data_IF_470242398549
#
_entry.id   IF_470242398549
#
_cell.length_a   1.000
_cell.length_b   1.000
_cell.length_c   1.000
_cell.angle_alpha   90.00
_cell.angle_beta   90.00
_cell.angle_gamma   90.00
#
_symmetry.space_group_name_H-M   'P 1'
#
loop_
_entity.id
_entity.type
_entity.pdbx_description
1 polymer ?
#
# COMPACT_ATOMS: atom_id res chain seq x y z
N UNK A 1 -8.00 -47.49 -0.36
CA UNK A 1 -8.29 -46.67 1.07
C UNK A 1 -7.29 -45.34 0.59
N UNK A 2 -6.36 -45.22 0.31
CA UNK A 2 -5.60 -44.13 0.37
C UNK A 2 -6.39 -42.93 -0.89
N UNK A 3 -6.37 -43.90 -1.53
CA UNK A 3 -6.80 -43.16 -3.20
C UNK A 3 -7.92 -41.97 -3.53
N UNK A 4 -9.05 -42.86 -2.55
CA UNK A 4 -9.92 -42.41 -1.96
C UNK A 4 -10.04 -41.17 -1.72
N UNK A 5 -9.38 -41.29 -0.38
CA UNK A 5 -9.25 -40.01 0.58
C UNK A 5 -8.94 -38.73 -0.04
N UNK A 6 -7.70 -38.95 -0.97
CA UNK A 6 -6.76 -37.70 -1.64
C UNK A 6 -7.66 -36.92 -2.44
N UNK A 7 -8.57 -37.98 -3.57
CA UNK A 7 -9.81 -37.08 -4.57
C UNK A 7 -10.78 -36.42 -3.42
N UNK A 8 -11.29 -37.20 -2.54
CA UNK A 8 -11.94 -36.18 -1.86
C UNK A 8 -11.13 -34.99 -1.31
N UNK A 9 -10.35 -34.80 -0.93
CA UNK A 9 -9.54 -33.86 -0.20
C UNK A 9 -8.97 -32.77 -1.51
N UNK A 10 -8.76 -33.14 -2.74
CA UNK A 10 -8.82 -32.53 -4.14
C UNK A 10 -10.30 -31.79 -4.48
N UNK A 11 -10.95 -32.65 -4.24
CA UNK A 11 -12.65 -31.92 -4.97
C UNK A 11 -13.13 -30.93 -3.82
N UNK A 12 -12.79 -30.93 -2.57
CA UNK A 12 -13.03 -30.17 -1.03
C UNK A 12 -12.00 -29.08 -1.85
N UNK A 13 -11.02 -29.02 -1.86
CA UNK A 13 -9.96 -28.09 -2.52
C UNK A 13 -10.58 -27.07 -3.23
N UNK A 14 -11.10 -27.80 -4.21
CA UNK A 14 -11.11 -27.00 -5.49
C UNK A 14 -12.70 -26.15 -5.05
N UNK A 15 -13.23 -26.99 -4.90
CA UNK A 15 -15.01 -26.62 -4.60
C UNK A 15 -14.77 -25.30 -3.45
N UNK A 16 -14.10 -25.61 -2.29
CA UNK A 16 -13.86 -24.06 -1.32
C UNK A 16 -13.31 -23.00 -2.76
N UNK A 17 -12.03 -23.10 -3.29
CA UNK A 17 -11.62 -21.80 -4.10
C UNK A 17 -12.44 -21.73 -4.96
N UNK A 18 -13.64 -22.32 -5.63
CA UNK A 18 -14.60 -21.86 -6.56
C UNK A 18 -15.95 -21.02 -5.65
N UNK A 19 -16.20 -21.97 -4.14
CA UNK A 19 -16.95 -20.97 -3.55
C UNK A 19 -16.24 -19.37 -2.91
N UNK A 20 -14.92 -19.40 -2.70
CA UNK A 20 -14.34 -18.14 -2.18
C UNK A 20 -14.02 -17.11 -3.49
N UNK A 21 -14.49 -17.52 -5.03
CA UNK A 21 -14.28 -16.28 -5.62
C UNK A 21 -16.19 -15.90 -5.90
N UNK A 22 -17.26 -16.57 -5.28
CA UNK A 22 -18.27 -16.14 -5.21
C UNK A 22 -18.65 -15.27 -3.53
N UNK A 23 -17.73 -14.76 -3.14
CA UNK A 23 -18.34 -14.65 -2.32
C UNK A 23 -17.35 -12.86 -2.06
N UNK A 24 -17.69 -11.73 -2.69
CA UNK A 24 -16.86 -10.55 -2.48
C UNK A 24 -16.50 -9.90 -1.42
N UNK A 25 -15.47 -10.00 -1.10
CA UNK A 25 -15.07 -9.32 -0.12
C UNK A 25 -15.55 -7.85 -0.31
N UNK A 26 -15.15 -7.24 0.90
CA UNK A 26 -15.26 -5.65 0.81
C UNK A 26 -13.91 -4.97 0.37
N UNK A 27 -13.77 -3.79 -0.42
CA UNK A 27 -12.65 -3.80 -0.58
C UNK A 27 -12.37 -2.11 0.19
N UNK A 28 -11.40 -1.55 -0.36
CA UNK A 28 -10.56 -0.40 0.67
C UNK A 28 -11.30 0.79 -0.13
N UNK A 29 -11.76 1.14 -0.71
CA UNK A 29 -12.33 2.00 -2.10
C UNK A 29 -13.36 3.01 -1.51
N UNK A 30 -14.23 2.18 0.26
CA UNK A 30 -14.46 3.73 0.94
C UNK A 30 -13.77 4.18 1.83
N UNK A 31 -12.31 3.83 1.96
CA UNK A 31 -11.27 4.15 2.92
C UNK A 31 -10.34 5.19 1.41
N UNK A 32 -10.29 5.32 0.21
CA UNK A 32 -9.60 5.61 -0.87
C UNK A 32 -10.12 6.87 -1.01
N UNK A 33 -11.66 7.01 -0.89
CA UNK A 33 -12.31 7.85 -1.54
C UNK A 33 -12.38 8.74 -0.39
N UNK A 34 -11.94 8.53 1.26
CA UNK A 34 -12.19 9.95 2.16
C UNK A 34 -10.91 10.32 1.87
N UNK A 35 -9.71 10.15 1.14
CA UNK A 35 -8.24 11.16 0.95
C UNK A 35 -8.96 11.83 0.41
N UNK A 36 -8.67 13.18 1.15
CA UNK A 36 -9.09 14.56 0.91
C UNK A 36 -8.70 14.70 -0.37
N UNK A 37 -8.86 15.88 -0.95
CA UNK A 37 -7.66 16.75 -1.81
C UNK A 37 -7.08 17.86 -0.96
N UNK A 38 -7.92 18.08 -0.47
CA UNK A 38 -7.79 19.46 0.50
C UNK A 38 -8.05 18.89 1.85
N UNK A 39 -6.97 19.03 3.01
CA UNK A 39 -7.10 18.79 4.56
C UNK A 39 -6.67 19.73 5.46
N UNK A 40 -6.73 20.37 6.01
CA UNK A 40 -5.81 21.37 6.82
C UNK A 40 -5.07 22.11 6.45
N UNK A 41 -3.95 22.02 6.54
CA UNK A 41 -2.39 22.35 5.14
C UNK A 41 -2.05 21.76 4.37
N UNK A 42 -2.85 20.83 3.96
CA UNK A 42 -2.42 19.75 2.80
C UNK A 42 -3.57 20.23 1.61
N UNK A 43 -2.83 20.73 0.31
CA UNK A 43 -3.57 20.49 -0.87
C UNK A 43 -2.86 19.74 -1.59
N UNK A 44 -3.70 18.91 -2.16
CA UNK A 44 -3.35 18.28 -3.46
C UNK A 44 -4.46 17.75 -4.74
N UNK A 45 -3.54 17.05 -5.75
CA UNK A 45 -4.37 16.95 -7.08
C UNK A 45 -4.07 15.46 -7.80
N UNK A 46 -4.78 15.11 -8.22
CA UNK A 46 -4.91 13.74 -8.67
C UNK A 46 -3.73 13.75 -9.33
N UNK A 47 -2.39 12.89 -9.62
CA UNK A 47 -2.08 12.30 -10.74
C UNK A 47 -3.05 11.03 -11.64
N UNK A 48 -2.96 11.25 -12.98
CA UNK A 48 -3.29 10.36 -14.00
C UNK A 48 -2.16 9.60 -13.80
N UNK A 49 -2.23 8.11 -13.63
CA UNK A 49 -1.19 7.10 -14.25
C UNK A 49 -1.41 7.15 -16.05
N UNK A 50 0.05 7.05 -16.37
CA UNK A 50 0.33 6.61 -17.62
C UNK A 50 0.23 5.28 -17.62
N UNK A 51 0.08 4.97 -19.28
CA UNK A 51 -0.82 3.59 -19.94
C UNK A 51 0.33 2.22 -19.34
N UNK A 52 1.71 2.96 -19.46
CA UNK A 52 2.42 1.94 -18.87
C UNK A 52 2.25 1.58 -17.38
N UNK A 53 2.25 2.65 -16.59
CA UNK A 53 1.82 2.53 -15.07
C UNK A 53 0.92 1.73 -14.63
N UNK A 54 -0.28 1.84 -15.47
CA UNK A 54 -1.84 0.86 -15.14
C UNK A 54 -1.29 -0.67 -15.45
N UNK A 55 -0.34 -0.81 -16.74
CA UNK A 55 0.01 -1.99 -16.98
C UNK A 55 0.47 -2.74 -16.04
N UNK A 56 1.57 -2.03 -15.75
CA UNK A 56 2.52 -2.32 -14.66
C UNK A 56 1.78 -2.95 -13.42
N UNK A 57 0.81 -1.98 -12.55
CA UNK A 57 -0.17 -1.70 -11.57
C UNK A 57 -1.21 -3.12 -12.01
N UNK A 58 -1.20 -2.82 -12.39
CA UNK A 58 -2.52 -4.77 -12.81
C UNK A 58 -4.04 -3.88 -12.24
N UNK A 59 -4.51 -5.00 -11.94
CA UNK A 59 -6.06 -4.31 -11.66
C UNK A 59 -6.53 -3.91 -10.06
N UNK A 60 -5.58 -2.75 -9.50
CA UNK A 60 -5.63 -2.49 -8.55
C UNK A 60 -6.28 -1.24 -8.47
N UNK A 61 -7.60 -0.38 -7.53
CA UNK A 61 -7.78 0.74 -6.97
C UNK A 61 -6.34 1.27 -6.14
N UNK A 62 -6.33 2.21 -6.62
CA UNK A 62 -5.51 3.30 -6.36
C UNK A 62 -5.38 4.82 -6.30
N UNK A 63 -5.10 5.38 -5.03
CA UNK A 63 -4.87 6.69 -5.31
C UNK A 63 -3.66 7.48 -5.14
N UNK A 64 -3.37 7.93 -6.21
CA UNK A 64 -2.05 8.45 -6.68
C UNK A 64 -2.39 10.01 -6.75
N UNK A 65 -1.46 11.00 -5.78
CA UNK A 65 -1.99 12.08 -5.77
C UNK A 65 -0.47 13.26 -5.23
N UNK A 66 -0.79 14.52 -5.62
CA UNK A 66 1.11 15.15 -5.17
C UNK A 66 -0.07 15.94 -4.20
N UNK A 67 0.51 16.15 -3.23
CA UNK A 67 0.92 16.68 -2.49
C UNK A 67 1.32 18.15 -1.78
N UNK A 68 1.19 19.40 -1.20
CA UNK A 68 1.81 19.88 -1.08
C UNK A 68 1.65 20.41 0.60
N UNK A 69 2.85 20.62 1.24
CA UNK A 69 2.65 20.61 2.74
C UNK A 69 3.71 21.36 3.46
N UNK A 70 3.36 23.18 4.17
CA UNK A 70 4.15 23.91 4.62
C UNK A 70 5.62 23.44 3.99
N UNK A 71 5.86 23.95 2.36
CA UNK A 71 6.61 24.32 1.16
C UNK A 71 6.89 22.91 0.94
N UNK A 72 6.56 21.56 1.54
CA UNK A 72 7.08 20.09 1.03
C UNK A 72 6.50 20.10 -0.06
N UNK A 73 6.90 18.72 -1.23
CA UNK A 73 6.14 18.72 -1.99
C UNK A 73 6.28 17.01 -2.08
N UNK A 74 5.31 16.08 -1.97
CA UNK A 74 5.40 14.65 -2.75
C UNK A 74 4.33 14.21 -2.97
N UNK A 75 4.44 13.01 -3.30
CA UNK A 75 3.44 12.07 -3.98
C UNK A 75 2.95 11.20 -2.46
N UNK A 76 1.87 11.19 -2.79
CA UNK A 76 0.87 10.03 -2.32
C UNK A 76 0.53 8.92 -2.71
N UNK A 77 1.01 7.63 -2.99
CA UNK A 77 0.17 6.61 -3.60
C UNK A 77 -0.38 5.60 -2.39
N UNK A 78 -1.62 5.43 -2.35
CA UNK A 78 -2.40 4.26 -1.90
C UNK A 78 -3.01 3.48 -2.69
N UNK A 79 -2.47 2.00 -2.42
CA UNK A 79 -3.00 0.84 -2.95
C UNK A 79 -3.74 -0.07 -2.35
N UNK A 80 -4.81 -0.30 -2.94
CA UNK A 80 -5.74 -1.42 -2.59
C UNK A 80 -5.62 -2.98 -3.21
N UNK A 81 -5.12 -3.90 -2.33
CA UNK A 81 -4.25 -5.11 -3.14
C UNK A 81 -5.59 -6.58 -3.23
N UNK A 82 -6.97 -5.79 -3.31
CA UNK A 82 -8.57 -6.91 -2.77
C UNK A 82 -8.39 -7.54 -4.22
N UNK A 83 -8.51 -6.75 -5.67
CA UNK A 83 -8.85 -7.34 -6.38
C UNK A 83 -7.52 -7.91 -7.26
N UNK A 84 -6.18 -7.67 -6.56
CA UNK A 84 -4.90 -7.96 -7.14
C UNK A 84 -3.55 -8.15 -6.35
N UNK A 85 -3.75 -9.23 -5.39
CA UNK A 85 -2.76 -9.13 -4.04
C UNK A 85 -1.46 -9.09 -4.64
N UNK A 86 -1.27 -9.55 -5.93
CA UNK A 86 0.35 -10.00 -6.25
C UNK A 86 0.90 -8.37 -7.13
N UNK A 87 -0.52 -7.57 -7.15
CA UNK A 87 0.25 -5.95 -6.94
C UNK A 87 0.67 -4.86 -5.70
N UNK A 88 0.52 -5.42 -5.10
CA UNK A 88 1.00 -5.53 -3.48
C UNK A 88 2.01 -5.73 -3.10
N UNK A 89 3.51 -5.19 -3.68
CA UNK A 89 4.66 -5.67 -3.33
C UNK A 89 5.73 -4.80 -2.79
N UNK A 90 7.04 -5.56 -2.67
CA UNK A 90 7.68 -4.19 -1.50
C UNK A 90 7.94 -3.13 -3.04
N UNK A 91 7.63 -1.79 -2.35
CA UNK A 91 7.87 -0.80 -2.85
C UNK A 91 9.95 -0.49 -3.84
N UNK A 92 10.40 -1.08 -2.69
CA UNK A 92 11.63 -1.50 -3.25
C UNK A 92 12.37 -2.17 -4.58
N UNK A 93 11.37 -2.71 -5.30
CA UNK A 93 11.56 -3.17 -6.42
C UNK A 93 10.74 -2.37 -7.62
N UNK A 94 9.64 -1.70 -7.61
CA UNK A 94 9.43 -0.58 -7.87
C UNK A 94 10.22 0.37 -8.45
N UNK A 95 10.90 0.89 -7.03
CA UNK A 95 12.27 1.89 -7.01
C UNK A 95 13.59 1.41 -8.08
N UNK A 96 13.45 0.24 -8.20
CA UNK A 96 14.64 -0.61 -9.05
C UNK A 96 14.20 -0.62 -10.49
N UNK A 97 12.88 -1.02 -10.24
CA UNK A 97 12.59 -0.82 -11.83
C UNK A 97 12.58 -0.03 -12.69
N UNK A 98 12.39 1.18 -11.70
CA UNK A 98 12.30 2.67 -12.66
C UNK A 98 13.55 3.14 -12.30
N UNK A 99 14.49 2.28 -12.43
CA UNK A 99 16.41 2.58 -12.57
C UNK A 99 16.75 3.16 -11.12
N UNK A 100 15.90 3.70 -10.17
CA UNK A 100 16.51 4.07 -8.91
C UNK A 100 17.85 2.74 -8.17
N UNK A 101 18.24 3.44 -7.22
CA UNK A 101 18.87 2.44 -6.46
C UNK A 101 18.77 2.88 -4.79
N UNK A 102 18.13 1.28 -4.01
CA UNK A 102 17.94 1.65 -3.01
C UNK A 102 19.22 1.96 -2.07
N UNK A 103 20.04 3.06 -1.48
CA UNK A 103 21.09 3.67 -0.91
C UNK A 103 21.31 3.17 0.90
N UNK A 104 19.98 3.41 0.98
CA UNK A 104 19.83 3.56 3.00
C UNK A 104 18.54 3.27 3.11
N UNK A 105 18.24 1.93 3.79
CA UNK A 105 16.85 2.04 4.85
C UNK A 105 16.99 2.41 6.19
N UNK A 106 15.72 2.22 6.88
CA UNK A 106 15.86 2.59 8.11
C UNK A 106 14.45 2.50 8.54
N UNK A 107 14.14 2.00 9.85
CA UNK A 107 12.32 2.18 10.19
C UNK A 107 11.76 3.18 10.78
N UNK A 108 10.97 4.02 10.47
CA UNK A 108 10.49 5.02 11.35
C UNK A 108 9.52 4.74 11.90
N UNK A 109 9.10 5.22 13.22
CA UNK A 109 8.05 5.00 13.96
C UNK A 109 7.03 6.10 13.67
N UNK A 110 5.63 4.96 13.68
CA UNK A 110 4.32 6.36 12.98
C UNK A 110 3.33 5.74 14.06
N UNK A 111 2.49 7.15 14.31
CA UNK A 111 1.54 6.75 15.17
C UNK A 111 0.86 5.55 14.55
N UNK A 112 0.50 4.58 15.52
CA UNK A 112 -0.04 3.36 15.11
C UNK A 112 0.67 2.42 14.53
N UNK A 113 2.15 2.45 14.49
CA UNK A 113 2.88 1.31 14.04
C UNK A 113 4.55 1.62 13.76
N UNK A 114 4.95 0.98 12.68
CA UNK A 114 6.34 1.50 12.01
C UNK A 114 5.90 1.43 10.48
N UNK A 115 6.69 2.73 9.71
CA UNK A 115 6.81 2.44 8.09
C UNK A 115 8.80 2.53 8.31
N UNK A 116 8.88 2.34 6.80
CA UNK A 116 10.19 2.04 6.29
C UNK A 116 10.38 3.34 5.27
N UNK A 117 11.44 3.84 5.98
CA UNK A 117 12.39 5.09 5.13
C UNK A 117 13.21 4.31 3.99
N UNK A 118 13.24 4.91 3.25
CA UNK A 118 14.53 4.70 2.14
C UNK A 118 15.30 5.68 1.84
N UNK A 119 16.00 5.89 1.11
CA UNK A 119 17.02 6.80 0.58
C UNK A 119 16.93 5.92 -1.21
N UNK A 120 16.86 6.81 -2.21
CA UNK A 120 16.70 6.57 -3.30
C UNK A 120 18.08 7.46 -4.10
N UNK A 121 18.44 6.88 -4.75
CA UNK A 121 19.75 7.69 -5.82
C UNK A 121 19.28 7.26 -7.36
N UNK A 122 19.59 7.97 -8.71
CA UNK A 122 19.49 7.35 -9.80
C UNK A 122 20.25 8.61 -10.46
N UNK A 123 21.11 8.28 -11.08
CA UNK A 123 21.89 8.95 -11.76
C UNK A 123 22.84 10.26 -11.00
N UNK A 124 22.62 11.49 -11.04
CA UNK A 124 22.35 12.89 -9.98
C UNK A 124 21.68 12.75 -9.32
N UNK A 125 20.30 12.81 -9.17
CA UNK A 125 19.01 12.32 -8.70
C UNK A 125 19.07 11.64 -7.21
N UNK A 126 19.02 12.62 -6.52
CA UNK A 126 18.09 11.56 -4.98
C UNK A 126 16.80 11.93 -4.89
N UNK A 127 16.39 11.16 -4.31
CA UNK A 127 14.83 11.23 -3.42
C UNK A 127 14.91 10.74 -2.72
N UNK A 128 13.63 10.67 -1.28
CA UNK A 128 13.37 9.62 -0.23
C UNK A 128 11.97 9.02 -0.55
N UNK A 129 11.73 8.14 0.00
CA UNK A 129 10.11 7.50 0.00
C UNK A 129 10.36 6.89 1.54
N UNK A 130 9.09 6.99 1.87
CA UNK A 130 8.31 6.21 3.14
C UNK A 130 7.10 5.11 2.47
N UNK A 131 7.25 4.20 3.16
CA UNK A 131 5.83 2.72 3.06
C UNK A 131 5.65 2.91 3.86
N UNK A 132 4.27 2.31 4.36
CA UNK A 132 3.79 0.88 5.37
C UNK A 132 2.89 0.63 4.82
N UNK A 133 2.03 -0.26 5.41
CA UNK A 133 0.76 -1.13 5.65
C UNK A 133 -0.29 -0.55 6.45
N UNK A 134 -1.31 -0.16 5.89
CA UNK A 134 -2.40 0.40 6.73
C UNK A 134 -4.15 -0.22 6.72
N UNK A 135 -4.72 -0.67 8.05
CA UNK A 135 -6.08 -1.33 8.14
C UNK A 135 -6.67 -0.05 8.46
N UNK A 136 -6.31 1.15 9.17
CA UNK A 136 -6.49 2.23 9.17
C UNK A 136 -6.38 2.33 11.03
N UNK A 137 -6.45 1.11 11.83
CA UNK A 137 -6.21 0.79 13.03
C UNK A 137 -4.48 1.01 13.11
N UNK A 138 -4.13 -0.23 12.48
CA UNK A 138 -2.08 -0.44 12.88
C UNK A 138 -1.84 -0.13 11.57
N UNK A 139 -0.67 -0.18 11.92
CA UNK A 139 0.72 -0.30 10.67
C UNK A 139 1.90 -0.29 11.15
N UNK A 140 2.64 -0.79 9.72
CA UNK A 140 3.68 -2.40 9.92
C UNK A 140 4.16 -1.98 8.35
N UNK A 141 5.17 -2.13 8.22
CA UNK A 141 6.45 -2.39 7.15
C UNK A 141 6.48 -3.38 6.90
N UNK A 142 6.04 -4.40 7.04
CA UNK A 142 6.07 -6.29 6.86
C UNK A 142 4.98 -6.49 5.61
N UNK A 143 5.68 -6.53 4.74
CA UNK A 143 5.24 -8.05 3.65
C UNK A 143 4.45 -8.95 4.20
N UNK A 144 5.36 -9.61 4.43
CA UNK A 144 5.25 -11.34 5.15
C UNK A 144 3.58 -11.09 5.63
N UNK A 145 3.88 -9.76 6.99
CA UNK A 145 2.68 -9.83 7.58
C UNK A 145 1.34 -9.05 6.91
N UNK A 146 1.69 -8.06 5.89
CA UNK A 146 0.25 -8.12 5.30
C UNK A 146 -0.48 -9.41 4.21
N UNK A 147 1.01 -9.87 3.94
CA UNK A 147 0.21 -11.46 2.94
C UNK A 147 -0.39 -12.38 4.06
N UNK A 148 0.46 -12.46 5.33
CA UNK A 148 -0.67 -13.60 6.57
C UNK A 148 -2.38 -12.40 6.94
N UNK A 149 -2.14 -11.13 6.82
CA UNK A 149 -3.34 -10.26 7.10
C UNK A 149 -4.32 -10.46 6.19
N UNK A 150 -4.02 -10.22 4.68
CA UNK A 150 -4.76 -10.50 4.14
C UNK A 150 -5.53 -11.85 3.56
N UNK A 151 -4.77 -13.21 3.55
CA UNK A 151 -4.96 -14.84 4.38
C UNK A 151 -5.96 -14.90 4.91
N UNK A 152 -5.82 -14.50 6.27
CA UNK A 152 -6.47 -14.48 7.64
C UNK A 152 -7.91 -13.80 7.14
N UNK A 153 -8.26 -12.60 6.57
CA UNK A 153 -9.28 -11.56 5.58
C UNK A 153 -9.93 -12.78 5.14
N UNK A 154 -9.64 -13.35 3.92
CA UNK A 154 -10.21 -14.37 3.15
C UNK A 154 -10.82 -15.11 4.05
N UNK A 155 -10.04 -16.43 4.82
CA UNK A 155 -10.15 -17.48 5.28
C UNK A 155 -11.80 -17.00 5.90
N UNK A 156 -11.54 -15.47 6.82
CA UNK A 156 -12.57 -15.20 7.99
C UNK A 156 -13.38 -14.08 6.74
N UNK A 157 -13.82 -14.37 5.72
CA UNK A 157 -14.29 -13.92 4.87
C UNK A 157 -14.76 -12.33 5.38
N UNK A 158 -13.74 -11.52 5.44
CA UNK A 158 -13.81 -10.35 5.80
C UNK A 158 -13.92 -9.47 7.58
N UNK A 159 -14.36 -10.82 8.08
CA UNK A 159 -14.72 -10.80 9.86
C UNK A 159 -13.56 -10.52 10.49
N UNK A 160 -12.32 -10.73 9.93
CA UNK A 160 -10.87 -10.25 11.09
C UNK A 160 -10.26 -8.40 10.73
N UNK A 161 -11.27 -8.08 9.56
CA UNK A 161 -10.94 -6.55 9.87
C UNK A 161 -10.98 -6.21 8.16
N UNK A 162 -10.58 -5.09 8.32
CA UNK A 162 -10.70 -4.26 7.15
C UNK A 162 -9.51 -4.43 5.93
N UNK A 163 -9.70 -4.28 4.74
CA UNK A 163 -8.55 -4.57 3.97
C UNK A 163 -7.09 -3.66 4.38
N UNK A 164 -6.44 -4.25 4.16
CA UNK A 164 -4.86 -3.18 4.58
C UNK A 164 -4.76 -2.70 3.38
N UNK A 165 -4.18 -1.43 3.68
CA UNK A 165 -3.56 -0.53 1.98
C UNK A 165 -2.48 -0.25 2.15
N UNK A 166 -1.53 -0.86 0.84
CA UNK A 166 0.07 -0.23 0.93
C UNK A 166 -0.14 1.16 0.80
N UNK A 167 0.80 2.27 1.90
CA UNK A 167 0.72 3.65 1.73
C UNK A 167 2.18 3.75 1.03
N UNK A 168 2.43 4.38 0.55
CA UNK A 168 3.90 4.80 -0.11
C UNK A 168 3.76 6.90 0.03
N UNK A 169 4.77 7.26 0.58
CA UNK A 169 5.25 8.56 0.41
C UNK A 169 6.48 8.88 -0.65
N UNK A 170 6.68 9.56 -1.63
CA UNK A 170 7.66 10.05 -2.31
C UNK A 170 8.18 11.48 -2.29
N UNK A 171 8.90 12.13 -2.07
CA UNK A 171 9.83 13.10 -2.27
C UNK A 171 9.95 13.40 -3.63
N UNK A 172 9.84 14.68 -4.22
CA UNK A 172 10.73 14.52 -5.71
C UNK A 172 11.18 16.08 -5.92
N UNK A 173 11.56 16.55 -4.67
CA UNK A 173 12.37 17.92 -4.44
C UNK A 173 13.74 17.94 -3.64
N UNK A 174 14.69 18.42 -4.40
CA UNK A 174 16.29 18.48 -3.93
C UNK A 174 16.14 18.59 -2.22
N UNK A 175 15.19 18.89 -1.14
CA UNK A 175 15.28 19.08 0.00
C UNK A 175 14.03 18.60 0.30
N UNK A 176 14.52 17.06 0.91
CA UNK A 176 13.70 16.47 2.00
C UNK A 176 12.94 16.56 2.44
N UNK A 177 11.30 16.36 3.10
CA UNK A 177 10.90 16.84 3.81
C UNK A 177 10.99 16.29 5.10
N UNK A 178 11.13 16.94 6.73
CA UNK A 178 11.15 16.20 7.70
C UNK A 178 9.79 15.10 7.91
N UNK A 179 10.41 13.65 7.33
CA UNK A 179 9.29 12.72 7.53
C UNK A 179 8.35 12.29 8.83
N UNK A 180 9.17 12.66 9.66
CA UNK A 180 8.28 12.12 11.49
C UNK A 180 7.18 13.02 11.21
N UNK A 181 7.72 14.67 11.11
CA UNK A 181 6.56 15.85 11.70
C UNK A 181 5.49 15.96 10.18
N UNK A 182 6.18 15.29 8.67
CA UNK A 182 4.78 15.37 7.50
C UNK A 182 4.39 13.97 8.11
N UNK A 183 4.46 12.99 8.37
CA UNK A 183 3.47 11.46 8.62
C UNK A 183 2.97 11.73 9.67
N UNK A 184 3.03 12.07 10.83
CA UNK A 184 2.51 12.58 11.96
C UNK A 184 1.20 13.77 11.53
N UNK A 185 1.50 14.63 10.97
CA UNK A 185 0.81 15.72 10.68
C UNK A 185 -0.48 15.09 9.43
N UNK A 186 0.06 14.51 8.60
CA UNK A 186 -0.68 13.66 7.59
C UNK A 186 -1.83 12.79 8.18
N UNK A 187 -0.89 11.88 9.23
CA UNK A 187 -1.72 10.66 9.97
C UNK A 187 -2.88 11.53 10.86
N UNK A 188 -2.58 12.50 11.76
CA UNK A 188 -3.42 13.77 12.02
C UNK A 188 -4.79 13.52 11.24
N UNK A 189 -4.58 14.28 10.15
CA UNK A 189 -5.87 14.65 9.20
C UNK A 189 -6.03 13.61 8.25
N UNK A 190 -5.50 12.26 7.93
CA UNK A 190 -6.33 11.64 7.28
C UNK A 190 -5.57 9.82 8.46
N UNK A 191 -6.45 9.79 9.58
CA UNK A 191 -6.10 8.55 10.10
C UNK A 191 -6.55 7.21 9.87
N UNK A 192 -7.19 7.45 8.19
CA UNK A 192 -7.52 6.02 7.75
C UNK A 192 -6.18 5.52 7.08
N UNK A 193 -4.91 6.32 6.93
CA UNK A 193 -3.72 5.92 5.95
C UNK A 193 -2.79 5.36 7.48
#
# INVERSE_FOLDING_TARGET
MARTGLWIGVALGVLCGALWDLFPLPDAQGRLDRIPRRVGRFAGYDISLTDSEKVVLGRVDLVHRKYQFNGWNFFLTVIDGTRDRHAVHDPRYCFEGAGWRVVAEKPLVVPGGAATWLELRQADDRAEAVFWFSDGARRHSSLPWYWAQTVLRRMSLGRSGPEPVMVVLQSYEETPPDWPRLIRALLAAMPEL
#
